data_IF_262528556459
#
_entry.id   IF_262528556459
#
_cell.length_a   1.000
_cell.length_b   1.000
_cell.length_c   1.000
_cell.angle_alpha   90.00
_cell.angle_beta   90.00
_cell.angle_gamma   90.00
#
_symmetry.space_group_name_H-M   'P 1'
#
loop_
_entity.id
_entity.type
_entity.pdbx_description
1 polymer ?
#
# COMPACT_ATOMS: atom_id res chain seq x y z
N UNK A 1 4.77 -5.62 10.21
CA UNK A 1 5.20 -5.59 8.32
C UNK A 1 5.34 -7.04 8.09
N UNK A 2 4.73 -8.25 8.70
CA UNK A 2 4.92 -9.51 8.10
C UNK A 2 3.62 -9.72 6.88
N UNK A 3 2.63 -8.59 7.26
CA UNK A 3 1.94 -9.13 5.81
C UNK A 3 2.44 -8.16 4.52
N UNK A 4 2.61 -6.85 4.36
CA UNK A 4 3.41 -6.38 3.89
C UNK A 4 4.56 -7.29 2.87
N UNK A 5 5.45 -8.44 3.42
CA UNK A 5 6.14 -9.47 3.25
C UNK A 5 5.51 -10.09 2.42
N UNK A 6 4.50 -11.35 3.28
CA UNK A 6 3.39 -11.84 2.64
C UNK A 6 2.95 -11.67 1.07
N UNK A 7 2.50 -10.44 1.40
CA UNK A 7 1.95 -9.92 -0.22
C UNK A 7 2.58 -8.95 -0.80
N UNK A 8 4.23 -9.14 -0.92
CA UNK A 8 4.84 -8.31 -1.84
C UNK A 8 4.75 -8.48 -3.13
N UNK A 9 4.23 -9.62 -3.93
CA UNK A 9 4.02 -10.12 -5.45
C UNK A 9 2.63 -9.40 -5.98
N UNK A 10 1.46 -9.03 -4.71
CA UNK A 10 0.34 -8.48 -5.29
C UNK A 10 0.91 -6.95 -5.30
N UNK A 11 1.86 -6.35 -4.43
CA UNK A 11 2.06 -4.92 -4.41
C UNK A 11 2.94 -4.85 -5.64
N UNK A 12 3.73 -5.76 -5.68
CA UNK A 12 4.12 -5.60 -7.81
C UNK A 12 3.28 -5.01 -8.64
N UNK A 13 2.50 -5.96 -8.59
CA UNK A 13 1.05 -6.33 -9.54
C UNK A 13 0.32 -4.83 -9.88
N UNK A 14 0.17 -4.16 -8.44
CA UNK A 14 -0.22 -3.50 -8.55
C UNK A 14 0.52 -2.01 -8.88
N UNK A 15 1.64 -2.09 -8.54
CA UNK A 15 2.25 -1.19 -9.26
C UNK A 15 2.45 -0.67 -10.22
N UNK A 16 2.36 -1.88 -11.26
CA UNK A 16 2.78 -1.75 -12.35
C UNK A 16 1.27 -1.85 -13.30
N UNK A 17 0.14 -2.57 -12.66
CA UNK A 17 -1.10 -2.30 -12.95
C UNK A 17 -1.95 -1.15 -13.81
N UNK A 18 -2.19 -1.18 -15.02
CA UNK A 18 -3.09 0.04 -15.42
C UNK A 18 -4.25 0.34 -14.23
N UNK A 19 -4.78 1.67 -14.40
CA UNK A 19 -5.87 2.17 -13.61
C UNK A 19 -6.49 0.82 -13.78
N UNK A 20 -7.57 0.71 -15.21
CA UNK A 20 -8.40 0.20 -14.75
C UNK A 20 -8.47 -1.98 -13.99
N UNK A 21 -7.05 -2.19 -14.65
CA UNK A 21 -6.35 -3.31 -13.51
C UNK A 21 -6.52 -3.17 -12.58
N UNK A 22 -6.08 -2.14 -11.62
CA UNK A 22 -6.02 -1.82 -10.42
C UNK A 22 -6.85 -2.06 -9.93
N UNK A 23 -8.15 -1.77 -10.60
CA UNK A 23 -9.50 -1.21 -10.09
C UNK A 23 -10.09 -2.83 -9.78
N UNK A 24 -9.83 -3.62 -11.35
CA UNK A 24 -10.62 -4.99 -10.88
C UNK A 24 -9.83 -5.84 -10.30
N UNK A 25 -8.53 -5.69 -9.40
CA UNK A 25 -7.67 -6.39 -8.60
C UNK A 25 -7.95 -5.92 -7.35
N UNK A 26 -8.64 -4.71 -7.05
CA UNK A 26 -8.71 -4.19 -5.51
C UNK A 26 -10.08 -4.57 -5.45
N UNK A 27 -11.10 -4.68 -6.53
CA UNK A 27 -12.55 -5.65 -6.28
C UNK A 27 -12.57 -6.86 -6.03
N UNK A 28 -11.64 -7.64 -6.48
CA UNK A 28 -11.87 -8.62 -6.14
C UNK A 28 -10.51 -9.26 -4.92
N UNK A 29 -9.67 -8.17 -4.37
CA UNK A 29 -9.24 -8.62 -3.30
C UNK A 29 -9.66 -9.33 -1.99
N UNK A 30 -8.80 -9.76 -1.63
CA UNK A 30 -9.28 -10.38 -0.01
C UNK A 30 -9.25 -9.44 0.91
N UNK A 31 -9.64 -9.82 1.56
CA UNK A 31 -9.88 -9.19 3.47
C UNK A 31 -8.44 -8.77 3.52
N UNK A 32 -7.20 -9.99 3.92
CA UNK A 32 -6.02 -9.73 4.22
C UNK A 32 -5.49 -8.60 3.12
N UNK A 33 -5.58 -8.74 2.10
CA UNK A 33 -4.39 -8.18 0.85
C UNK A 33 -5.20 -6.48 1.35
N UNK A 34 -6.85 -6.00 1.64
CA UNK A 34 -7.00 -5.25 1.78
C UNK A 34 -6.33 -4.50 3.15
N UNK A 35 -5.98 -5.31 4.57
CA UNK A 35 -5.42 -5.40 5.22
C UNK A 35 -4.19 -4.28 5.18
N UNK A 36 -3.61 -5.40 4.45
CA UNK A 36 -2.12 -5.15 3.89
C UNK A 36 -1.88 -3.42 3.52
N UNK A 37 -2.98 -3.06 2.12
CA UNK A 37 -2.93 -1.61 2.01
C UNK A 37 -3.46 -0.99 3.05
N UNK A 38 -3.86 -1.21 4.21
CA UNK A 38 -4.06 -0.60 5.11
C UNK A 38 -2.92 -0.15 6.22
N UNK A 39 -2.07 -1.28 6.57
CA UNK A 39 -0.72 -1.33 7.17
C UNK A 39 0.51 -0.81 6.60
N UNK A 40 0.20 -0.36 5.19
CA UNK A 40 0.96 0.51 4.18
C UNK A 40 0.81 1.44 4.58
N UNK A 41 -0.64 2.13 4.53
CA UNK A 41 -1.03 3.80 4.97
C UNK A 41 -0.81 3.69 6.07
N UNK A 42 -0.73 3.33 7.53
CA UNK A 42 -0.24 3.53 8.41
C UNK A 42 1.11 3.91 8.39
N UNK A 43 2.18 2.86 7.75
CA UNK A 43 3.51 3.17 7.78
C UNK A 43 4.11 4.09 7.32
N UNK A 44 2.83 5.18 5.76
CA UNK A 44 3.13 5.80 5.68
C UNK A 44 2.98 7.27 6.24
N UNK A 45 1.84 7.26 7.13
CA UNK A 45 1.51 8.62 8.45
C UNK A 45 2.66 8.25 9.39
N UNK A 46 3.01 6.87 9.67
CA UNK A 46 4.02 6.83 10.98
C UNK A 46 5.34 7.53 10.15
N UNK A 47 5.64 7.81 9.03
CA UNK A 47 6.64 7.88 8.13
C UNK A 47 7.34 6.75 8.37
N UNK A 48 7.59 5.33 8.52
CA UNK A 48 8.55 4.30 8.15
C UNK A 48 8.60 4.31 6.83
N UNK A 49 7.75 4.59 5.69
CA UNK A 49 7.97 4.37 4.21
C UNK A 49 8.84 5.59 3.86
N UNK A 50 10.46 5.76 3.15
CA UNK A 50 11.01 6.81 3.31
C UNK A 50 10.26 7.65 1.99
N UNK A 51 10.27 9.07 2.32
CA UNK A 51 9.84 9.89 1.48
C UNK A 51 9.56 10.37 0.11
N UNK A 52 8.07 8.87 0.10
CA UNK A 52 7.53 9.25 -0.86
C UNK A 52 6.65 10.26 -1.46
N UNK A 53 6.74 11.04 -2.80
CA UNK A 53 6.36 12.50 -3.22
C UNK A 53 5.52 12.95 -2.07
N UNK A 54 5.54 13.84 -1.29
CA UNK A 54 4.97 13.89 -0.19
C UNK A 54 3.91 14.87 -0.54
N UNK A 55 4.45 15.50 -1.48
CA UNK A 55 3.62 17.25 -1.88
C UNK A 55 2.17 15.89 -2.84
N UNK A 56 2.54 15.38 -3.51
CA UNK A 56 1.67 14.57 -3.82
C UNK A 56 0.56 13.45 -3.85
N UNK A 57 1.13 12.99 -2.08
CA UNK A 57 0.73 12.19 -1.32
C UNK A 57 -0.37 13.19 -0.15
N UNK A 58 -0.01 14.56 -0.37
CA UNK A 58 -1.05 15.35 0.69
C UNK A 58 -2.45 15.68 -0.19
N UNK A 59 -2.43 15.38 -1.40
CA UNK A 59 -4.03 15.28 -2.31
C UNK A 59 -4.46 14.41 -1.70
N UNK A 60 -4.63 13.04 -1.26
CA UNK A 60 -4.63 11.84 -1.00
C UNK A 60 -4.67 11.78 0.88
N UNK A 61 -4.47 12.78 1.64
CA UNK A 61 -4.27 12.94 3.23
C UNK A 61 -5.25 12.26 3.65
N UNK A 62 -6.73 12.82 3.22
CA UNK A 62 -7.93 12.27 3.85
C UNK A 62 -7.56 10.47 3.50
N UNK A 63 -7.84 10.31 2.41
CA UNK A 63 -8.39 9.03 2.19
C UNK A 63 -7.29 8.20 2.89
N UNK A 64 -6.15 8.67 2.89
CA UNK A 64 -4.91 7.60 3.75
C UNK A 64 -5.12 7.78 4.99
N UNK A 65 -5.61 8.33 5.89
CA UNK A 65 -6.21 8.68 7.26
C UNK A 65 -7.12 7.49 7.66
N UNK A 66 -8.72 7.58 6.30
CA UNK A 66 -9.08 6.35 6.92
C UNK A 66 -8.84 5.53 6.41
N UNK A 67 -8.22 4.93 5.52
CA UNK A 67 -7.59 3.64 5.30
C UNK A 67 -6.45 2.84 6.39
N UNK A 68 -6.08 3.95 7.21
CA UNK A 68 -5.21 3.83 8.17
C UNK A 68 -6.14 3.40 9.43
N UNK A 69 -7.04 4.21 9.78
CA UNK A 69 -8.32 4.31 10.36
C UNK A 69 -8.82 2.81 10.93
N UNK A 70 -8.63 1.89 12.03
CA UNK A 70 -9.34 0.97 12.44
C UNK A 70 -10.42 0.92 12.28
N UNK A 71 -11.74 1.70 13.02
CA UNK A 71 -13.25 1.96 12.86
C UNK A 71 -13.34 2.14 11.99
N UNK A 72 -12.51 1.90 10.82
CA UNK A 72 -13.36 1.73 9.49
C UNK A 72 -13.73 0.48 9.02
N UNK A 73 -14.70 0.11 8.71
CA UNK A 73 -14.87 -1.64 7.93
C UNK A 73 -13.84 -1.93 6.78
N UNK A 74 -14.24 -2.92 6.66
CA UNK A 74 -13.04 -3.75 5.58
C UNK A 74 -13.81 -3.24 3.99
N UNK A 75 -15.27 -3.36 3.92
CA UNK A 75 -16.16 -2.65 3.18
C UNK A 75 -15.89 -1.57 2.71
N UNK A 76 -15.98 -0.50 3.63
CA UNK A 76 -15.72 0.72 3.00
C UNK A 76 -14.60 0.85 3.11
N UNK A 77 -13.34 0.44 3.35
CA UNK A 77 -12.06 0.58 3.11
C UNK A 77 -11.82 0.08 1.37
N UNK A 78 -12.70 -0.86 1.23
CA UNK A 78 -12.63 -1.56 -0.30
C UNK A 78 -12.83 0.06 -1.22
N UNK A 79 -14.41 0.07 -0.52
CA UNK A 79 -14.78 1.34 -1.83
C UNK A 79 -14.26 2.70 -1.71
N UNK A 80 -13.37 3.08 -0.66
CA UNK A 80 -12.19 4.07 -0.74
C UNK A 80 -10.93 3.62 -0.97
N UNK A 81 -10.46 2.21 -1.97
CA UNK A 81 -9.58 1.85 -2.77
C UNK A 81 -10.00 1.98 -4.09
N UNK A 82 -11.04 1.25 -4.48
CA UNK A 82 -11.86 1.36 -5.46
C UNK A 82 -12.34 2.49 -6.46
N UNK A 83 -12.66 3.63 -5.54
CA UNK A 83 -13.24 4.76 -5.90
C UNK A 83 -12.43 5.79 -6.17
N UNK A 84 -11.25 5.32 -6.27
CA UNK A 84 -10.24 6.85 -6.38
C UNK A 84 -9.90 6.68 -8.18
N UNK A 85 -9.90 8.23 -7.99
CA UNK A 85 -9.30 9.16 -9.32
C UNK A 85 -8.24 9.37 -9.09
N UNK A 86 -7.09 8.45 -9.94
CA UNK A 86 -5.88 8.88 -10.34
C UNK A 86 -4.77 7.90 -8.88
N UNK A 87 -5.54 7.60 -8.02
CA UNK A 87 -5.07 7.19 -6.84
C UNK A 87 -3.83 7.55 -6.41
N UNK A 88 -3.64 6.65 -4.96
CA UNK A 88 -2.26 7.29 -4.05
C UNK A 88 -1.06 5.86 -4.25
N UNK A 89 -1.93 4.81 -4.80
CA UNK A 89 -0.81 3.27 -4.51
C UNK A 89 0.04 3.58 -5.42
N UNK A 90 0.01 4.00 -7.18
CA UNK A 90 1.85 3.80 -7.53
C UNK A 90 2.49 4.66 -7.09
N UNK A 91 2.01 5.68 -6.09
CA UNK A 91 3.09 6.87 -5.64
C UNK A 91 3.80 6.34 -4.26
N UNK A 92 2.80 5.39 -4.04
CA UNK A 92 3.79 4.83 -2.39
C UNK A 92 4.05 3.62 -2.74
N UNK A 93 3.76 2.62 -3.57
CA UNK A 93 4.46 1.20 -3.63
C UNK A 93 5.39 1.03 -4.35
N UNK A 94 5.89 2.13 -4.78
CA UNK A 94 7.59 1.75 -4.92
C UNK A 94 8.22 2.30 -3.99
N UNK A 95 8.23 3.17 -3.52
CA UNK A 95 8.97 3.16 -2.13
C UNK A 95 8.54 2.16 -0.59
N UNK A 96 7.57 1.31 -0.55
CA UNK A 96 6.99 0.41 -0.11
C UNK A 96 8.34 -1.11 -0.35
N UNK A 97 8.09 -1.31 -1.71
CA UNK A 97 8.95 -2.00 -2.14
C UNK A 97 10.07 -2.37 -2.32
N UNK A 98 10.46 -0.86 -2.65
CA UNK A 98 12.34 -0.89 -2.07
C UNK A 98 12.62 -0.86 -0.36
N UNK A 99 11.73 -0.28 -0.01
CA UNK A 99 11.85 -0.45 1.36
C UNK A 99 11.90 -1.98 2.09
N UNK A 100 10.87 -2.31 1.87
CA UNK A 100 10.98 -3.98 1.82
C UNK A 100 12.22 -4.96 1.51
N UNK A 101 12.55 -4.94 0.21
CA UNK A 101 13.48 -5.29 -0.47
C UNK A 101 14.69 -5.03 0.38
N UNK A 102 14.79 -3.60 0.41
CA UNK A 102 16.60 -3.36 1.14
C UNK A 102 16.52 -4.05 2.55
N UNK A 103 15.53 -4.24 3.52
CA UNK A 103 14.89 -4.88 4.80
C UNK A 103 15.46 -6.41 4.32
N UNK A 104 14.80 -6.92 3.19
CA UNK A 104 14.77 -8.59 2.64
C UNK A 104 16.36 -8.65 2.28
N UNK A 105 17.20 -8.01 1.54
CA UNK A 105 18.23 -7.95 1.20
C UNK A 105 19.36 -7.65 2.65
N UNK A 106 18.50 -6.89 3.64
CA UNK A 106 19.58 -6.61 4.42
C UNK A 106 19.79 -8.11 5.74
N UNK A 107 18.52 -8.76 5.83
CA UNK A 107 18.68 -9.96 6.20
C UNK A 107 19.02 -11.01 5.69
N UNK A 108 19.30 -11.40 4.52
CA UNK A 108 19.87 -12.41 3.71
C UNK A 108 21.42 -12.15 3.71
N UNK A 109 21.76 -10.74 3.59
CA UNK A 109 22.98 -10.18 3.89
C UNK A 109 24.19 -10.56 4.81
N UNK A 110 23.49 -10.78 6.44
CA UNK A 110 23.63 -11.10 7.29
C UNK A 110 23.84 -12.55 7.39
N UNK A 111 23.55 -13.52 7.09
CA UNK A 111 23.33 -15.04 7.34
C UNK A 111 25.08 -15.46 5.93
N UNK A 112 25.45 -14.54 5.32
CA UNK A 112 26.69 -15.13 4.74
C UNK A 112 28.23 -14.23 5.31
#
# INVERSE_FOLDING_TARGET
MNRIKRHVHLLHVLSAASPQQRNAILKSATNEQIKTLCEICQNVLAGNVPKANVKRLCRYKRTIRQLANRNISIARKRKLLTNQTGGFLPLVLPAVLSFVGGLVGKAIGKRI
#
